data_IF_982170379147
#
_entry.id   IF_982170379147
#
_cell.length_a   1.000
_cell.length_b   1.000
_cell.length_c   1.000
_cell.angle_alpha   90.00
_cell.angle_beta   90.00
_cell.angle_gamma   90.00
#
_symmetry.space_group_name_H-M   'P 1'
#
loop_
_entity.id
_entity.type
_entity.pdbx_description
1 polymer ?
#
# COMPACT_ATOMS: atom_id res chain seq x y z
N UNK A 1 -18.43 -17.57 -0.14
CA UNK A 1 -18.34 -16.31 -0.23
C UNK A 1 -18.33 -15.30 1.26
N UNK A 2 -17.84 -15.64 2.16
CA UNK A 2 -18.22 -15.14 3.85
C UNK A 2 -17.09 -15.08 4.62
N UNK A 3 -15.74 -14.16 4.22
CA UNK A 3 -14.99 -13.46 4.71
C UNK A 3 -15.00 -12.60 4.82
N UNK A 4 -15.77 -11.37 3.53
CA UNK A 4 -15.52 -10.70 3.67
C UNK A 4 -15.78 -9.20 4.31
N UNK A 5 -16.94 -9.58 4.94
CA UNK A 5 -17.58 -8.57 6.22
C UNK A 5 -17.45 -8.38 6.88
N UNK A 6 -16.63 -9.83 7.78
CA UNK A 6 -15.92 -10.35 9.21
C UNK A 6 -14.66 -8.91 9.36
N UNK A 7 -13.96 -9.05 7.96
CA UNK A 7 -12.60 -8.72 8.17
C UNK A 7 -12.35 -6.71 7.91
N UNK A 8 -13.59 -6.42 8.03
CA UNK A 8 -13.80 -4.85 7.63
C UNK A 8 -13.14 -4.76 6.07
N UNK A 9 -13.41 -5.46 5.28
CA UNK A 9 -12.73 -5.72 3.93
C UNK A 9 -13.45 -4.82 2.78
N UNK A 10 -12.93 -3.32 2.52
CA UNK A 10 -13.72 -2.82 1.50
C UNK A 10 -14.21 -3.94 0.34
N UNK A 11 -14.98 -3.97 0.05
CA UNK A 11 -15.43 -5.18 -1.18
C UNK A 11 -15.13 -4.13 -2.45
N UNK A 12 -14.89 -3.20 -3.04
CA UNK A 12 -14.78 -2.29 -3.90
C UNK A 12 -13.28 -2.61 -4.40
N UNK A 13 -12.64 -2.95 -2.99
CA UNK A 13 -10.81 -3.36 -3.47
C UNK A 13 -10.40 -4.75 -3.91
N UNK A 14 -12.01 -5.52 -3.32
CA UNK A 14 -11.82 -7.03 -3.99
C UNK A 14 -12.26 -7.34 -5.49
N UNK A 15 -13.37 -5.91 -5.86
CA UNK A 15 -13.75 -6.01 -7.00
C UNK A 15 -12.66 -5.79 -7.93
N UNK A 16 -11.97 -4.75 -7.56
CA UNK A 16 -11.03 -3.89 -7.81
C UNK A 16 -9.74 -4.54 -8.45
N UNK A 17 -9.16 -5.94 -7.53
CA UNK A 17 -8.32 -6.80 -7.76
C UNK A 17 -8.41 -7.66 -8.89
N UNK A 18 -9.66 -8.26 -9.29
CA UNK A 18 -9.89 -8.58 -10.45
C UNK A 18 -9.00 -7.96 -12.17
N UNK A 19 -10.01 -6.32 -11.94
CA UNK A 19 -9.72 -5.85 -13.10
C UNK A 19 -8.29 -5.03 -13.27
N UNK A 20 -8.08 -4.82 -12.30
CA UNK A 20 -6.39 -3.60 -11.87
C UNK A 20 -7.28 -2.31 -11.83
N UNK A 21 -8.78 -2.04 -11.95
CA UNK A 21 -9.30 -0.75 -12.25
C UNK A 21 -8.48 0.17 -10.90
N UNK A 22 -8.78 -0.58 -9.82
CA UNK A 22 -8.33 0.50 -8.42
C UNK A 22 -6.61 1.48 -8.82
N UNK A 23 -5.91 0.71 -9.66
CA UNK A 23 -4.98 1.76 -9.87
C UNK A 23 -4.60 3.20 -10.92
N UNK A 24 -5.77 2.86 -11.78
CA UNK A 24 -6.14 4.02 -12.36
C UNK A 24 -6.72 5.18 -11.53
N UNK A 25 -7.78 4.38 -10.72
CA UNK A 25 -8.59 5.53 -9.82
C UNK A 25 -7.52 6.07 -8.43
N UNK A 26 -6.51 5.79 -8.61
CA UNK A 26 -5.68 6.43 -7.64
C UNK A 26 -6.01 6.49 -6.41
N UNK A 27 -6.87 5.09 -5.63
CA UNK A 27 -7.41 5.77 -4.15
C UNK A 27 -6.71 4.89 -3.35
N UNK A 28 -7.12 5.62 -1.90
CA UNK A 28 -5.73 5.79 -0.88
C UNK A 28 -6.56 4.38 -0.43
N UNK A 29 -6.24 3.25 -0.31
CA UNK A 29 -7.11 1.64 0.53
C UNK A 29 -6.04 1.76 2.44
N UNK A 30 -6.76 1.96 2.93
CA UNK A 30 -6.64 1.78 4.43
C UNK A 30 -7.45 0.48 4.60
N UNK A 31 -6.41 -0.67 5.02
CA UNK A 31 -6.96 -1.66 5.96
C UNK A 31 -6.87 -1.32 7.57
N UNK A 32 -8.19 -1.32 8.16
CA UNK A 32 -8.10 -1.36 9.43
C UNK A 32 -9.10 -2.62 10.25
N UNK A 33 -8.07 -3.07 11.66
CA UNK A 33 -9.07 -4.11 12.33
C UNK A 33 -7.73 -4.75 13.40
N UNK A 34 -8.48 -6.32 13.81
CA UNK A 34 -7.26 -6.79 15.03
C UNK A 34 -6.10 -7.35 13.99
N UNK A 35 -5.13 -7.21 14.87
CA UNK A 35 -3.84 -8.14 14.58
C UNK A 35 -4.09 -9.64 14.18
N UNK A 36 -4.03 -10.25 13.39
CA UNK A 36 -3.70 -11.42 12.82
C UNK A 36 -4.95 -11.96 12.06
N UNK A 37 -6.01 -10.51 11.90
CA UNK A 37 -7.12 -10.70 10.68
C UNK A 37 -6.47 -11.05 9.28
N UNK A 38 -5.21 -10.98 8.97
CA UNK A 38 -4.47 -11.22 7.43
C UNK A 38 -4.70 -9.96 6.94
N UNK A 39 -4.64 -8.68 7.15
CA UNK A 39 -4.48 -7.19 6.86
C UNK A 39 -2.96 -7.17 5.93
N UNK A 40 -1.81 -7.34 6.47
CA UNK A 40 -0.49 -7.74 5.54
C UNK A 40 -0.46 -8.18 4.20
N UNK A 41 -1.33 -9.45 5.07
CA UNK A 41 -1.25 -10.53 3.22
C UNK A 41 -2.21 -10.18 2.19
N UNK A 42 -3.29 -9.21 2.43
CA UNK A 42 -3.75 -8.87 1.33
C UNK A 42 -3.53 -7.11 0.65
N UNK A 43 -2.47 -6.59 1.47
CA UNK A 43 -2.25 -5.61 1.49
C UNK A 43 -0.89 -6.33 0.46
N UNK A 44 -0.22 -7.20 0.42
CA UNK A 44 0.82 -8.34 -0.26
C UNK A 44 0.25 -8.81 -1.40
N UNK A 45 -1.19 -9.07 -1.53
CA UNK A 45 -2.23 -9.83 -2.54
C UNK A 45 -2.05 -8.54 -3.60
N UNK A 46 -2.32 -7.34 -2.83
CA UNK A 46 -2.93 -6.46 -3.61
C UNK A 46 -1.41 -5.17 -4.51
N UNK A 47 -0.20 -5.52 -4.11
CA UNK A 47 0.72 -5.42 -4.56
C UNK A 47 1.43 -6.27 -5.03
N UNK A 48 1.41 -7.56 -5.03
CA UNK A 48 1.68 -8.60 -6.22
C UNK A 48 0.50 -8.70 -7.55
N UNK A 49 -0.84 -8.16 -6.73
CA UNK A 49 -1.55 -7.91 -8.57
C UNK A 49 -1.13 -6.47 -9.32
N UNK A 50 -0.58 -5.42 -8.58
CA UNK A 50 -0.67 -4.79 -9.24
C UNK A 50 0.65 -4.92 -9.95
N UNK A 51 1.40 -5.51 -9.50
CA UNK A 51 2.81 -6.08 -10.38
C UNK A 51 2.90 -6.07 -11.14
N UNK A 52 1.86 -7.98 -11.59
CA UNK A 52 1.48 -8.62 -12.22
C UNK A 52 0.51 -7.64 -13.88
N UNK A 53 0.01 -6.42 -13.27
CA UNK A 53 -0.74 -5.24 -14.30
C UNK A 53 0.55 -4.40 -14.65
N UNK A 54 1.69 -4.61 -14.51
CA UNK A 54 2.54 -4.19 -15.18
C UNK A 54 2.86 -2.76 -14.36
N UNK A 55 2.29 -2.71 -12.92
CA UNK A 55 2.29 -1.72 -12.28
C UNK A 55 3.40 -1.60 -11.48
N UNK A 56 4.23 -0.14 -11.08
CA UNK A 56 5.17 -0.27 -9.85
C UNK A 56 4.70 -0.24 -8.59
N UNK A 57 4.81 -1.13 -7.94
CA UNK A 57 4.03 -1.26 -6.48
C UNK A 57 5.23 -1.65 -5.61
N UNK A 58 5.68 -1.18 -4.20
CA UNK A 58 6.32 -1.15 -3.23
C UNK A 58 5.63 -1.22 -1.86
N UNK A 59 6.19 -2.04 -1.17
CA UNK A 59 5.60 -2.58 -0.11
C UNK A 59 6.88 -2.16 1.44
N UNK A 60 6.33 -1.04 1.75
CA UNK A 60 7.62 -0.68 3.15
C UNK A 60 6.36 -1.03 4.76
N UNK A 61 7.46 -1.19 5.65
CA UNK A 61 6.67 -1.35 7.15
C UNK A 61 6.35 0.25 7.77
N UNK A 62 5.59 0.66 8.41
CA UNK A 62 5.65 2.15 8.82
C UNK A 62 6.74 2.16 10.02
N UNK A 63 7.39 1.79 10.56
CA UNK A 63 8.70 1.92 11.07
C UNK A 63 9.86 1.97 10.08
N UNK A 64 9.96 1.08 9.06
CA UNK A 64 11.16 1.69 8.28
C UNK A 64 10.92 2.83 7.47
N UNK A 65 9.78 3.06 7.14
CA UNK A 65 9.33 4.42 6.56
C UNK A 65 9.63 5.64 7.38
N UNK A 66 9.42 5.75 8.53
CA UNK A 66 9.35 6.68 9.85
C UNK A 66 11.34 7.12 9.88
N UNK A 67 11.83 5.94 10.40
CA UNK A 67 13.05 6.11 10.32
C UNK A 67 13.90 6.95 8.95
N UNK A 68 13.45 6.14 7.44
CA UNK A 68 13.48 6.70 6.01
C UNK A 68 13.30 8.11 6.50
N UNK A 69 12.20 8.37 6.91
CA UNK A 69 11.67 10.24 6.96
C UNK A 69 12.72 11.23 7.95
N UNK A 70 13.30 10.32 8.92
CA UNK A 70 13.70 10.87 10.11
C UNK A 70 15.36 10.91 9.55
N UNK A 71 16.09 10.28 8.68
CA UNK A 71 16.97 10.17 8.29
C UNK A 71 17.23 10.73 7.16
N UNK A 72 16.37 11.51 6.59
CA UNK A 72 15.67 12.35 5.38
C UNK A 72 15.88 14.08 5.56
N UNK A 73 14.84 13.93 6.84
CA UNK A 73 15.09 15.58 7.52
C UNK A 73 16.49 15.74 8.07
N UNK A 74 17.47 14.55 8.43
CA UNK A 74 18.84 15.35 9.24
C UNK A 74 19.68 15.95 7.73
N UNK A 75 19.34 16.11 6.21
CA UNK A 75 19.65 16.07 4.96
C UNK A 75 19.41 17.21 4.41
N UNK A 76 19.44 18.61 4.49
CA UNK A 76 19.38 19.54 3.18
C UNK A 76 18.31 18.66 1.81
N UNK A 77 17.35 19.31 1.89
CA UNK A 77 16.69 18.64 0.54
C UNK A 77 16.20 17.09 0.51
N UNK A 78 16.94 16.72 2.26
CA UNK A 78 16.28 14.99 1.94
C UNK A 78 15.16 14.47 1.32
N UNK A 79 14.01 15.32 2.59
CA UNK A 79 12.75 15.03 2.41
C UNK A 79 11.99 15.02 0.85
N UNK A 80 12.23 16.00 0.28
CA UNK A 80 12.25 16.20 -1.36
C UNK A 80 12.25 15.15 -1.93
N UNK A 81 13.70 14.72 -1.92
CA UNK A 81 13.72 13.54 -2.60
C UNK A 81 13.37 12.32 -1.95
N UNK A 82 13.06 12.07 -0.73
CA UNK A 82 12.26 10.92 -0.48
C UNK A 82 10.35 11.00 -0.90
N UNK A 83 10.14 11.67 -0.99
CA UNK A 83 9.15 12.12 -1.40
C UNK A 83 8.81 11.81 -2.79
N UNK A 84 9.99 12.64 -3.64
CA UNK A 84 10.13 12.08 -5.49
C UNK A 84 9.94 10.55 -5.60
N UNK A 85 11.30 10.20 -4.88
CA UNK A 85 11.19 8.51 -4.77
C UNK A 85 9.93 8.09 -4.96
N UNK A 86 9.41 7.91 -3.42
CA UNK A 86 7.65 7.28 -3.57
C UNK A 86 6.80 7.55 -4.37
N UNK A 87 6.59 8.93 -5.00
CA UNK A 87 5.87 9.85 -6.25
C UNK A 87 6.13 8.36 -7.18
N UNK A 88 7.17 8.12 -7.60
CA UNK A 88 7.71 7.19 -8.86
C UNK A 88 6.50 6.05 -8.75
N UNK A 89 5.76 5.22 -7.95
CA UNK A 89 5.00 3.99 -7.75
C UNK A 89 3.22 4.47 -7.88
N UNK A 90 3.24 3.48 -8.64
CA UNK A 90 1.64 3.54 -8.50
C UNK A 90 0.93 3.20 -7.35
N UNK A 91 1.40 2.23 -7.00
CA UNK A 91 0.91 1.68 -5.55
C UNK A 91 2.09 1.44 -4.19
N UNK A 92 1.72 2.51 -3.18
CA UNK A 92 2.52 2.62 -2.05
C UNK A 92 1.77 1.90 -1.07
N UNK A 93 2.08 0.67 -0.31
CA UNK A 93 1.54 -0.16 0.60
C UNK A 93 2.31 -0.37 1.84
N UNK A 94 1.75 0.40 2.63
CA UNK A 94 2.68 0.37 3.96
C UNK A 94 1.95 -0.30 5.17
N UNK A 95 2.79 -1.19 5.93
CA UNK A 95 2.11 -2.04 6.89
C UNK A 95 2.72 -1.68 8.22
N UNK A 96 2.22 -1.84 9.33
CA UNK A 96 2.49 -1.70 11.24
C UNK A 96 3.84 -2.29 11.43
#
# INVERSE_FOLDING_TARGET
>A
IDLVEKRGLDRSVLAGLDTGNHLEQRLNTVFQGATGSGKSHLLCALAKSACRARYRAIYIRLPDLAEQVTVAAGKPGGVPKLVRKYATYNLLAIDE
#
